data_IF_763224832689
#
_entry.id   IF_763224832689
#
_cell.length_a   1.000
_cell.length_b   1.000
_cell.length_c   1.000
_cell.angle_alpha   90.00
_cell.angle_beta   90.00
_cell.angle_gamma   90.00
#
_symmetry.space_group_name_H-M   'P 1'
#
loop_
_entity.id
_entity.type
_entity.pdbx_description
1 polymer ?
#
# COMPACT_ATOMS: atom_id res chain seq x y z
N UNK A 1 11.32 -18.84 -17.16
CA UNK A 1 11.86 -18.69 -15.87
C UNK A 1 12.99 -17.67 -15.75
N UNK A 2 14.31 -18.63 -16.22
CA UNK A 2 16.14 -18.18 -15.90
C UNK A 2 16.08 -16.60 -17.16
N UNK A 3 15.42 -16.50 -18.09
CA UNK A 3 14.92 -14.74 -18.83
C UNK A 3 14.74 -13.91 -17.99
N UNK A 4 13.81 -14.34 -17.30
CA UNK A 4 12.93 -13.08 -16.28
C UNK A 4 13.24 -12.95 -15.49
N UNK A 5 14.22 -13.89 -14.53
CA UNK A 5 15.02 -13.24 -13.27
C UNK A 5 16.26 -12.49 -13.73
N UNK A 6 16.88 -12.76 -14.98
CA UNK A 6 18.19 -11.74 -15.34
C UNK A 6 17.58 -10.52 -15.87
N UNK A 7 16.40 -10.10 -16.38
CA UNK A 7 15.81 -8.74 -16.33
C UNK A 7 15.29 -7.82 -15.66
N UNK A 8 14.71 -8.84 -14.25
CA UNK A 8 14.85 -8.34 -13.12
C UNK A 8 15.89 -7.42 -12.24
N UNK A 9 16.97 -8.41 -12.59
CA UNK A 9 18.65 -7.90 -11.81
C UNK A 9 19.08 -6.87 -12.78
N UNK A 10 18.85 -6.81 -13.68
CA UNK A 10 19.58 -5.95 -14.70
C UNK A 10 18.77 -4.28 -14.71
N UNK A 11 17.36 -4.47 -14.50
CA UNK A 11 16.66 -2.98 -13.98
C UNK A 11 17.30 -2.78 -12.74
N UNK A 12 17.63 -3.47 -11.91
CA UNK A 12 18.20 -3.03 -10.49
C UNK A 12 19.60 -2.21 -9.96
N UNK A 13 20.31 -2.77 -11.23
CA UNK A 13 21.97 -1.75 -11.50
C UNK A 13 21.90 -0.57 -12.02
N UNK A 14 20.61 0.39 -12.64
CA UNK A 14 20.69 1.01 -13.41
C UNK A 14 20.71 2.07 -12.43
N UNK A 15 19.30 2.31 -11.30
CA UNK A 15 18.99 3.16 -10.48
C UNK A 15 19.96 3.51 -9.29
N UNK A 16 21.48 3.32 -9.64
CA UNK A 16 22.75 3.71 -8.23
C UNK A 16 23.84 4.02 -9.30
N UNK A 17 23.70 4.69 -10.33
CA UNK A 17 24.42 5.15 -10.95
C UNK A 17 23.92 7.13 -11.08
N UNK A 18 24.39 7.25 -10.14
CA UNK A 18 24.44 8.94 -9.46
C UNK A 18 25.34 9.26 -8.50
N UNK A 19 26.16 10.07 -8.76
CA UNK A 19 26.95 10.82 -7.85
C UNK A 19 26.31 11.69 -7.12
N UNK A 20 25.53 11.14 -5.62
CA UNK A 20 24.70 11.78 -4.65
C UNK A 20 25.65 11.24 -3.45
N UNK A 21 25.78 12.42 -2.53
CA UNK A 21 26.63 12.68 -1.33
C UNK A 21 25.77 12.13 -0.33
N UNK A 22 24.38 11.04 -0.83
CA UNK A 22 23.34 10.31 0.22
C UNK A 22 24.18 9.35 1.00
N UNK A 23 24.01 9.42 2.29
CA UNK A 23 24.68 8.03 3.24
C UNK A 23 24.24 6.81 2.90
N UNK A 24 24.07 5.65 2.41
CA UNK A 24 23.64 4.22 2.56
C UNK A 24 23.65 3.94 3.72
N UNK A 25 22.52 2.81 4.23
CA UNK A 25 22.61 2.16 5.36
C UNK A 25 21.93 0.77 5.30
N UNK A 26 22.10 -0.27 5.83
CA UNK A 26 21.60 -1.56 5.83
C UNK A 26 20.84 -1.58 7.32
N UNK A 27 19.89 -2.09 7.30
CA UNK A 27 18.97 -2.63 8.58
C UNK A 27 18.54 -4.16 8.51
N UNK A 28 18.86 -4.76 9.60
CA UNK A 28 18.55 -6.24 9.66
C UNK A 28 17.79 -5.83 11.18
N UNK A 29 16.48 -6.92 10.79
CA UNK A 29 15.64 -6.94 11.71
C UNK A 29 15.01 -8.10 12.26
N UNK A 30 14.84 -8.54 13.33
CA UNK A 30 14.30 -9.80 13.51
C UNK A 30 12.78 -9.44 13.55
N UNK A 31 11.58 -9.97 13.38
CA UNK A 31 10.41 -9.69 13.76
C UNK A 31 9.52 -11.31 14.91
N UNK A 32 8.77 -11.01 16.00
CA UNK A 32 7.75 -11.95 16.28
C UNK A 32 6.79 -11.01 16.98
N UNK A 33 5.89 -12.01 16.76
CA UNK A 33 4.38 -11.27 17.39
C UNK A 33 3.31 -12.31 17.03
N UNK A 34 2.16 -11.92 16.74
CA UNK A 34 0.86 -12.33 16.72
C UNK A 34 0.27 -11.71 15.53
N UNK A 35 -0.74 -12.25 14.83
CA UNK A 35 -1.84 -12.35 13.96
C UNK A 35 -2.80 -11.31 14.62
N UNK A 36 -3.15 -10.26 14.18
CA UNK A 36 -4.77 -9.62 14.53
C UNK A 36 -5.73 -10.11 13.97
N UNK A 37 -6.98 -11.04 14.27
CA UNK A 37 -7.92 -11.62 13.78
C UNK A 37 -8.60 -10.19 13.95
N UNK A 38 -9.45 -9.92 12.52
CA UNK A 38 -10.49 -9.00 12.12
C UNK A 38 -11.80 -9.49 11.70
N UNK A 39 -11.59 -10.95 11.55
CA UNK A 39 -12.65 -11.30 11.19
C UNK A 39 -12.86 -12.81 12.08
N UNK A 40 -14.54 -13.46 12.21
CA UNK A 40 -14.16 -14.46 12.61
C UNK A 40 -14.02 -15.68 11.77
N UNK A 41 -14.22 -15.49 10.21
CA UNK A 41 -13.58 -16.97 9.46
C UNK A 41 -12.38 -16.72 9.45
N UNK A 42 -11.35 -16.43 10.42
CA UNK A 42 -9.72 -15.80 10.10
C UNK A 42 -8.81 -16.73 11.29
N UNK A 43 -10.46 -17.12 12.47
CA UNK A 43 -10.05 -17.40 14.04
C UNK A 43 -9.47 -19.07 13.40
N UNK A 44 -9.20 -19.62 12.93
CA UNK A 44 -9.36 -21.12 12.63
C UNK A 44 -7.54 -20.83 11.95
N UNK A 45 -7.19 -19.75 11.40
CA UNK A 45 -5.75 -19.77 10.77
C UNK A 45 -4.75 -19.70 11.86
N UNK A 46 -5.26 -19.04 12.98
CA UNK A 46 -4.59 -18.53 13.83
C UNK A 46 -3.92 -19.56 14.69
N UNK A 47 -2.78 -20.36 14.31
CA UNK A 47 -2.28 -21.09 15.45
C UNK A 47 -0.85 -21.38 15.82
N UNK A 48 -0.72 -20.48 15.55
CA UNK A 48 0.85 -20.16 15.73
C UNK A 48 1.42 -18.46 15.90
N UNK A 49 2.94 -18.34 16.35
CA UNK A 49 3.21 -16.56 17.08
C UNK A 49 3.94 -16.70 14.97
N UNK A 50 3.41 -15.55 14.48
CA UNK A 50 4.40 -15.02 13.41
C UNK A 50 5.84 -14.88 13.60
N UNK A 51 6.34 -15.14 12.78
CA UNK A 51 8.19 -14.74 12.79
C UNK A 51 8.14 -13.74 11.83
N UNK A 52 9.75 -13.60 11.90
CA UNK A 52 10.44 -13.16 10.33
C UNK A 52 11.78 -12.19 10.47
N UNK A 53 12.41 -12.33 9.09
CA UNK A 53 13.45 -11.27 8.68
C UNK A 53 12.91 -10.58 8.18
N UNK A 54 13.58 -8.95 8.06
CA UNK A 54 13.51 -7.84 7.33
C UNK A 54 14.88 -7.37 7.11
N UNK A 55 15.19 -6.92 5.34
CA UNK A 55 16.34 -6.52 5.39
C UNK A 55 15.87 -5.25 4.67
N UNK A 56 16.71 -4.39 4.94
CA UNK A 56 16.17 -2.43 4.21
C UNK A 56 17.48 -2.14 3.68
N UNK A 57 17.55 -1.95 2.68
CA UNK A 57 18.07 -1.14 2.03
C UNK A 57 18.10 0.50 1.85
N UNK A 58 18.66 1.27 2.31
CA UNK A 58 18.51 2.65 3.08
C UNK A 58 19.84 3.35 2.43
N UNK A 59 18.78 4.93 2.18
CA UNK A 59 19.45 6.09 1.89
C UNK A 59 19.05 6.97 2.30
N UNK A 60 20.02 7.97 2.81
CA UNK A 60 19.53 8.73 3.74
C UNK A 60 19.57 10.09 3.00
N UNK A 61 19.15 11.18 3.05
CA UNK A 61 18.60 12.57 2.54
C UNK A 61 19.52 13.40 3.25
N UNK A 62 20.04 14.63 2.49
CA UNK A 62 21.13 15.44 3.28
C UNK A 62 20.70 16.78 2.96
N UNK A 63 19.23 17.27 2.59
CA UNK A 63 19.04 18.73 2.55
C UNK A 63 18.90 19.66 0.45
N UNK A 64 19.58 18.76 -0.04
CA UNK A 64 20.35 19.26 -1.60
C UNK A 64 18.51 19.17 -2.00
N UNK A 65 17.51 18.56 -2.00
CA UNK A 65 16.10 18.75 -2.25
C UNK A 65 15.17 19.60 -1.31
N UNK A 66 14.02 20.38 -2.17
CA UNK A 66 13.02 21.00 -0.50
C UNK A 66 12.75 19.94 -0.16
N UNK A 67 12.23 18.58 -0.76
CA UNK A 67 11.28 17.97 0.00
C UNK A 67 12.45 17.23 0.70
N UNK A 68 13.50 16.92 0.92
CA UNK A 68 14.08 16.58 2.68
C UNK A 68 14.48 17.27 3.56
N UNK A 69 14.39 18.26 3.19
CA UNK A 69 13.90 19.26 4.47
C UNK A 69 12.29 19.54 4.87
N UNK A 70 11.39 19.52 4.13
CA UNK A 70 10.15 19.72 4.10
C UNK A 70 9.66 18.39 4.87
N UNK A 71 10.42 17.26 4.91
CA UNK A 71 10.12 15.88 5.69
C UNK A 71 11.37 15.41 6.90
N UNK A 72 12.13 16.27 7.43
CA UNK A 72 13.15 16.13 8.28
C UNK A 72 13.97 15.10 8.17
N UNK A 73 14.36 15.52 6.87
CA UNK A 73 15.37 14.66 6.66
C UNK A 73 15.03 13.05 6.12
N UNK A 74 14.34 12.69 5.49
CA UNK A 74 13.91 10.95 5.81
C UNK A 74 14.65 10.30 5.23
N UNK A 75 14.76 8.99 5.18
CA UNK A 75 15.19 7.89 4.64
C UNK A 75 14.01 7.22 3.45
N UNK A 76 14.50 6.66 2.38
CA UNK A 76 14.32 5.65 1.58
C UNK A 76 14.90 5.03 1.09
N UNK A 77 14.27 3.86 0.24
CA UNK A 77 14.72 2.58 -0.22
C UNK A 77 14.08 1.40 -0.29
N UNK A 78 14.65 0.39 -0.33
CA UNK A 78 14.02 -0.73 -0.86
C UNK A 78 14.05 -2.10 0.47
N UNK A 79 13.48 -2.68 0.92
CA UNK A 79 13.23 -4.18 1.71
C UNK A 79 12.56 -5.20 0.94
N UNK A 80 13.33 -6.57 1.72
CA UNK A 80 12.86 -7.65 1.66
C UNK A 80 12.71 -8.46 3.26
N UNK A 81 11.30 -8.81 2.63
CA UNK A 81 10.76 -9.45 4.46
C UNK A 81 10.61 -10.79 3.99
N UNK A 82 10.92 -11.45 4.79
CA UNK A 82 10.59 -12.86 5.23
C UNK A 82 9.50 -13.28 6.32
N UNK A 83 8.46 -13.33 6.21
CA UNK A 83 7.38 -13.74 7.31
C UNK A 83 6.86 -14.97 7.31
N UNK A 84 6.89 -15.55 8.45
CA UNK A 84 6.42 -17.06 8.70
C UNK A 84 5.21 -16.70 9.53
N UNK A 85 3.99 -17.62 9.37
CA UNK A 85 3.14 -17.26 9.92
C UNK A 85 2.70 -18.47 11.08
N UNK A 86 4.01 -19.57 11.36
CA UNK A 86 3.87 -21.00 12.13
C UNK A 86 2.13 -21.78 12.12
N UNK A 87 1.31 -21.32 11.06
CA UNK A 87 0.49 -21.99 10.47
C UNK A 87 0.38 -22.58 9.04
N UNK A 88 0.18 -24.26 8.84
CA UNK A 88 0.15 -24.94 7.98
C UNK A 88 -0.44 -24.05 6.67
N UNK A 89 -2.50 -23.50 6.94
CA UNK A 89 -2.70 -22.76 5.73
C UNK A 89 -2.29 -22.00 5.35
N UNK A 90 -2.08 -21.21 6.33
CA UNK A 90 -0.72 -19.37 5.92
C UNK A 90 0.06 -20.03 5.20
N UNK A 91 1.20 -20.65 5.92
CA UNK A 91 3.01 -21.22 5.39
C UNK A 91 3.46 -19.39 5.63
N UNK A 92 4.36 -18.94 4.35
CA UNK A 92 5.41 -18.28 4.76
C UNK A 92 5.34 -17.11 3.40
N UNK A 93 5.21 -15.69 3.77
CA UNK A 93 5.67 -15.03 2.77
C UNK A 93 7.00 -14.33 2.33
N UNK A 94 7.03 -14.10 1.59
CA UNK A 94 8.40 -13.21 0.97
C UNK A 94 7.61 -12.37 0.07
N UNK A 95 8.24 -11.30 0.43
CA UNK A 95 8.19 -9.81 0.09
C UNK A 95 9.13 -8.81 -0.25
N UNK A 96 8.63 -8.25 -1.12
CA UNK A 96 9.73 -7.14 -1.65
C UNK A 96 9.30 -5.93 -2.23
N UNK A 97 9.54 -4.51 -1.72
CA UNK A 97 9.06 -3.14 -1.97
C UNK A 97 10.04 -2.22 -1.71
N UNK A 98 9.61 -1.08 -1.82
CA UNK A 98 10.27 0.32 -1.35
C UNK A 98 9.52 0.81 0.13
N UNK A 99 10.35 1.43 0.77
CA UNK A 99 10.27 2.22 1.81
C UNK A 99 10.44 3.67 2.17
N UNK A 100 9.97 4.50 3.06
CA UNK A 100 10.10 5.74 3.79
C UNK A 100 10.76 5.60 5.24
N UNK A 101 11.66 5.79 5.79
CA UNK A 101 11.49 6.30 7.12
C UNK A 101 11.78 7.61 7.42
N UNK A 102 10.72 7.99 8.45
CA UNK A 102 10.37 10.01 8.63
C UNK A 102 10.73 9.68 10.22
N UNK A 103 11.63 10.83 10.48
CA UNK A 103 12.31 10.91 11.26
C UNK A 103 11.89 11.71 12.70
N UNK A 104 11.46 11.46 13.85
CA UNK A 104 11.24 12.97 15.31
C UNK A 104 11.91 12.98 16.42
N UNK A 105 11.72 13.71 17.25
CA UNK A 105 12.53 13.56 18.15
C UNK A 105 14.26 13.51 18.01
N UNK A 106 14.89 14.00 17.10
CA UNK A 106 15.83 14.17 17.04
C UNK A 106 16.31 12.99 16.28
N UNK A 107 16.01 12.34 15.35
CA UNK A 107 15.68 11.15 14.90
C UNK A 107 16.01 9.88 16.07
N UNK A 108 15.35 9.94 16.66
CA UNK A 108 15.56 8.54 17.97
C UNK A 108 14.08 8.00 17.35
N UNK A 109 12.82 8.87 17.14
CA UNK A 109 11.81 8.10 16.67
C UNK A 109 11.62 7.89 15.15
N UNK A 110 11.22 6.58 14.25
CA UNK A 110 11.27 6.15 13.30
C UNK A 110 10.11 6.08 12.90
N UNK A 111 9.15 6.72 11.74
CA UNK A 111 7.90 5.91 11.37
C UNK A 111 8.64 5.75 9.71
N UNK A 112 8.49 3.79 9.75
CA UNK A 112 8.54 3.38 8.92
C UNK A 112 7.03 3.64 7.80
N UNK A 113 7.03 3.84 6.20
CA UNK A 113 6.08 2.80 5.99
C UNK A 113 6.45 2.28 4.41
N UNK A 114 5.73 1.15 4.25
CA UNK A 114 6.68 0.56 3.21
C UNK A 114 5.28 -0.69 2.36
N UNK A 115 6.06 -0.13 1.59
CA UNK A 115 4.58 -0.83 0.27
C UNK A 115 5.46 -1.89 -0.91
N UNK A 116 5.01 -3.04 -0.63
CA UNK A 116 5.33 -3.84 -1.84
C UNK A 116 4.40 -5.33 -2.12
N UNK A 117 4.75 -5.92 -2.79
CA UNK A 117 4.07 -7.62 -3.48
C UNK A 117 4.63 -8.42 -2.27
N UNK A 118 4.15 -9.24 -2.59
CA UNK A 118 4.18 -10.52 -1.67
C UNK A 118 4.44 -12.11 -2.14
N UNK A 119 5.21 -13.09 -1.75
CA UNK A 119 4.45 -14.02 -2.42
C UNK A 119 4.53 -15.02 -1.69
N UNK A 120 3.35 -15.91 -1.28
CA UNK A 120 2.66 -16.82 -0.76
C UNK A 120 2.96 -18.06 -1.07
N UNK A 121 3.53 -18.80 -0.18
CA UNK A 121 3.87 -20.36 -0.42
C UNK A 121 2.34 -21.25 -0.27
N UNK A 122 1.65 -20.80 0.51
CA UNK A 122 -0.20 -21.56 0.68
C UNK A 122 -1.11 -20.90 0.67
N UNK A 123 -1.19 -20.74 -1.15
CA UNK A 123 -2.83 -20.04 -1.41
C UNK A 123 -3.60 -20.51 -1.11
N UNK A 124 -4.76 -20.52 -1.13
CA UNK A 124 -6.55 -20.74 -0.90
C UNK A 124 -6.07 -22.00 -2.27
N UNK A 125 -6.44 -23.25 -1.96
CA UNK A 125 -6.54 -23.76 -2.74
C UNK A 125 -8.05 -25.38 -2.77
N UNK A 126 -8.82 -25.31 -3.47
CA UNK A 126 -10.34 -26.14 -3.10
C UNK A 126 -9.65 -27.40 -2.19
N UNK A 127 -8.52 -28.13 -3.21
CA UNK A 127 -8.44 -29.75 -2.27
C UNK A 127 -7.51 -29.55 -1.41
N UNK A 128 -6.50 -28.68 -1.67
CA UNK A 128 -5.03 -28.92 -0.63
C UNK A 128 -4.93 -28.05 0.41
N UNK A 129 -6.05 -27.00 0.44
CA UNK A 129 -5.52 -26.05 1.36
C UNK A 129 -6.75 -25.28 1.04
N UNK A 130 -8.36 -25.68 1.28
CA UNK A 130 -9.26 -25.05 1.35
C UNK A 130 -9.81 -23.96 2.67
N UNK A 131 -9.36 -24.16 3.57
CA UNK A 131 -8.88 -23.74 4.50
C UNK A 131 -8.71 -22.22 4.69
N UNK A 132 -7.93 -21.81 3.77
CA UNK A 132 -6.96 -20.56 3.86
C UNK A 132 -8.07 -19.52 3.40
N UNK A 133 -9.15 -18.96 4.26
CA UNK A 133 -10.11 -17.91 3.32
C UNK A 133 -8.79 -16.32 3.05
N UNK A 134 -8.03 -16.56 3.69
CA UNK A 134 -7.17 -15.07 4.00
C UNK A 134 -6.36 -15.10 2.19
N UNK A 135 -6.01 -15.72 2.01
CA UNK A 135 -5.45 -15.72 0.89
C UNK A 135 -5.21 -16.65 -0.55
N UNK A 136 -6.47 -15.43 -1.74
CA UNK A 136 -6.83 -16.48 -2.52
C UNK A 136 -5.88 -16.51 -3.57
N UNK A 137 -4.79 -16.02 -3.75
CA UNK A 137 -3.41 -15.84 -4.52
C UNK A 137 -2.54 -16.05 -4.38
N UNK A 138 -1.16 -16.35 -4.99
CA UNK A 138 0.13 -16.74 -4.65
C UNK A 138 0.52 -15.41 -4.53
N UNK A 139 0.30 -14.41 -5.46
CA UNK A 139 0.90 -12.85 -5.24
C UNK A 139 -0.24 -12.26 -4.60
N UNK A 140 0.64 -11.16 -3.65
CA UNK A 140 -0.41 -10.68 -2.65
C UNK A 140 0.34 -9.48 -2.93
N UNK A 141 -0.12 -7.96 -1.93
CA UNK A 141 0.21 -7.05 -1.83
C UNK A 141 0.56 -7.27 0.03
N UNK A 142 1.92 -6.04 -0.09
CA UNK A 142 2.46 -6.58 1.57
C UNK A 142 2.26 -4.60 1.80
N UNK A 143 1.81 -3.97 2.84
CA UNK A 143 1.89 -2.98 3.39
C UNK A 143 2.33 -3.35 4.83
N UNK A 144 3.61 -2.49 5.24
CA UNK A 144 4.27 -2.43 6.64
C UNK A 144 3.72 -0.99 6.77
N UNK A 145 3.62 -0.59 8.54
CA UNK A 145 3.64 0.32 9.12
C UNK A 145 4.37 0.21 10.19
N UNK A 146 5.46 1.07 10.77
CA UNK A 146 6.53 0.58 11.77
C UNK A 146 6.95 1.58 12.53
N UNK A 147 6.52 1.68 14.05
CA UNK A 147 6.84 3.23 14.80
C UNK A 147 8.16 2.41 15.46
N UNK A 148 9.47 3.12 15.92
CA UNK A 148 10.60 2.34 16.04
C UNK A 148 11.37 3.30 16.72
N UNK A 149 11.87 3.02 17.87
CA UNK A 149 12.98 4.41 18.71
C UNK A 149 14.13 3.38 17.93
N UNK A 150 15.50 4.25 17.15
CA UNK A 150 16.85 3.94 17.21
C UNK A 150 17.67 4.74 17.42
N UNK A 151 18.52 4.27 17.37
CA UNK A 151 19.54 4.90 18.01
C UNK A 151 21.00 4.65 16.80
N UNK A 152 21.52 5.62 16.01
CA UNK A 152 22.83 5.38 15.63
C UNK A 152 23.70 5.63 16.16
N UNK A 153 24.71 4.97 15.35
CA UNK A 153 26.52 5.28 15.92
C UNK A 153 26.47 4.73 17.24
N UNK A 154 26.01 3.66 17.41
CA UNK A 154 26.26 3.01 19.33
C UNK A 154 27.81 2.83 19.45
N UNK A 155 27.73 2.22 18.27
CA UNK A 155 29.13 1.24 18.43
C UNK A 155 30.04 1.95 16.56
N UNK A 156 30.96 2.40 16.54
CA UNK A 156 31.29 3.11 15.06
C UNK A 156 30.17 3.11 14.19
N UNK A 157 30.09 2.58 13.68
CA UNK A 157 28.78 2.60 12.50
C UNK A 157 28.12 1.54 12.55
N UNK A 158 27.86 1.05 13.42
CA UNK A 158 26.56 0.28 14.27
C UNK A 158 25.67 0.92 15.17
N UNK A 159 24.77 0.58 14.97
CA UNK A 159 23.36 1.61 15.53
C UNK A 159 22.20 -0.20 16.01
N UNK A 160 21.31 0.94 16.70
CA UNK A 160 20.26 -0.34 16.76
C UNK A 160 18.87 0.37 16.92
N UNK A 161 17.64 -0.51 16.60
CA UNK A 161 16.45 0.05 16.50
C UNK A 161 15.48 -1.15 16.92
N UNK A 162 14.39 -1.06 17.85
CA UNK A 162 13.03 -1.55 18.12
C UNK A 162 12.00 -0.65 18.38
N UNK A 163 10.96 -1.36 18.22
CA UNK A 163 9.87 -0.84 17.84
C UNK A 163 8.61 -2.04 17.76
N UNK A 164 7.45 -1.84 17.21
CA UNK A 164 6.13 -2.41 16.93
C UNK A 164 6.39 -1.98 15.16
N UNK A 165 6.12 -2.90 14.36
CA UNK A 165 5.57 -3.42 12.78
C UNK A 165 4.40 -3.69 12.70
N UNK A 166 3.18 -2.91 12.35
CA UNK A 166 2.21 -3.42 11.69
C UNK A 166 2.40 -4.23 10.24
N UNK A 167 2.20 -5.50 10.07
CA UNK A 167 1.59 -5.80 8.27
C UNK A 167 0.50 -6.37 8.30
N UNK A 168 0.34 -6.17 6.70
CA UNK A 168 -0.84 -6.49 6.25
C UNK A 168 -0.20 -6.77 4.61
N UNK A 169 -1.11 -8.35 4.71
CA UNK A 169 -1.35 -8.97 3.10
C UNK A 169 -3.12 -9.21 2.57
N UNK A 170 -2.67 -8.79 1.38
CA UNK A 170 -3.82 -9.05 0.65
C UNK A 170 -3.64 -9.12 -0.93
N UNK A 171 -4.73 -9.28 -1.63
CA UNK A 171 -4.63 -9.37 -2.81
C UNK A 171 -5.37 -8.48 -3.53
N UNK A 172 -6.32 -7.43 -2.49
CA UNK A 172 -7.21 -6.42 -2.98
C UNK A 172 -8.34 -7.15 -3.50
N UNK A 173 -8.90 -8.43 -3.31
CA UNK A 173 -10.01 -9.14 -3.72
C UNK A 173 -9.63 -9.07 -4.99
N UNK A 174 -9.02 -9.45 -5.89
CA UNK A 174 -8.46 -9.59 -7.45
C UNK A 174 -8.68 -11.28 -7.48
N UNK A 175 -8.79 -11.84 -6.60
CA UNK A 175 -9.16 -12.74 -6.25
C UNK A 175 -9.46 -13.57 -5.07
N UNK A 176 -10.88 -14.10 -5.18
CA UNK A 176 -11.69 -14.84 -4.09
C UNK A 176 -11.05 -15.71 -3.51
N UNK A 177 -10.68 -16.68 -2.33
CA UNK A 177 -11.25 -15.90 -0.82
C UNK A 177 -10.14 -14.50 -0.45
N UNK A 178 -10.36 -13.67 0.14
CA UNK A 178 -9.35 -12.43 0.09
C UNK A 178 -10.09 -11.65 2.04
N UNK A 179 -10.03 -12.64 2.70
CA UNK A 179 -10.35 -11.81 3.99
C UNK A 179 -8.83 -10.64 4.00
N UNK A 180 -7.45 -11.37 4.00
CA UNK A 180 -6.14 -10.73 4.18
C UNK A 180 -5.82 -11.07 5.64
N UNK A 181 -4.46 -10.90 5.94
CA UNK A 181 -3.82 -11.36 7.29
C UNK A 181 -3.07 -9.43 7.75
N UNK A 182 -4.06 -9.11 8.91
CA UNK A 182 -3.13 -8.16 9.91
C UNK A 182 -2.12 -9.09 10.71
N UNK A 183 -0.83 -8.65 11.02
CA UNK A 183 -0.02 -9.10 11.85
C UNK A 183 0.95 -7.82 12.56
N UNK A 184 0.54 -7.64 14.56
CA UNK A 184 1.66 -7.00 14.59
C UNK A 184 2.92 -7.58 15.24
N UNK A 185 3.61 -6.89 14.74
CA UNK A 185 5.21 -7.45 15.54
C UNK A 185 6.49 -6.81 16.25
N UNK A 186 6.80 -7.04 17.02
CA UNK A 186 8.10 -6.74 18.12
C UNK A 186 9.41 -6.66 16.74
N UNK A 187 9.45 -5.54 16.48
CA UNK A 187 10.38 -5.45 15.44
C UNK A 187 12.09 -4.99 16.49
N UNK A 188 13.25 -5.96 16.54
CA UNK A 188 14.48 -5.88 17.22
C UNK A 188 15.62 -5.93 16.14
N UNK A 189 16.19 -4.91 16.01
CA UNK A 189 17.77 -5.15 15.06
C UNK A 189 18.62 -4.38 14.99
N UNK A 190 19.54 -4.29 14.35
CA UNK A 190 20.99 -3.47 14.04
C UNK A 190 20.64 -2.50 12.29
N UNK A 191 21.13 -1.31 12.82
CA UNK A 191 21.59 -0.42 11.32
C UNK A 191 23.23 -0.43 11.12
N UNK A 192 23.33 -0.55 10.16
CA UNK A 192 24.78 -0.47 9.97
C UNK A 192 25.10 0.80 8.77
N UNK A 193 25.84 1.50 9.17
CA UNK A 193 25.89 3.06 8.14
C UNK A 193 27.28 1.67 7.05
N UNK A 194 27.08 1.86 5.64
CA UNK A 194 27.97 2.00 5.11
C UNK A 194 28.84 3.14 4.65
N UNK A 195 28.40 4.48 4.54
CA UNK A 195 29.76 5.39 4.18
C UNK A 195 30.05 5.63 5.95
N UNK A 196 31.06 6.48 5.54
CA UNK A 196 31.68 7.51 6.78
C UNK A 196 30.65 8.44 7.40
N UNK A 197 31.21 8.01 8.64
CA UNK A 197 29.70 8.93 9.74
C UNK A 197 28.77 10.03 9.08
N UNK A 198 27.68 10.01 9.40
CA UNK A 198 26.51 10.68 8.57
C UNK A 198 27.13 11.74 9.90
N UNK A 199 27.39 12.69 8.59
CA UNK A 199 27.65 14.47 9.17
C UNK A 199 26.36 14.45 9.55
N UNK A 200 25.69 15.33 10.29
CA UNK A 200 24.53 15.88 10.71
C UNK A 200 24.44 17.40 10.29
N UNK A 201 25.58 17.71 9.02
CA UNK A 201 25.49 18.91 8.56
C UNK A 201 24.39 18.72 7.14
N UNK A 202 22.97 19.38 7.96
CA UNK A 202 22.14 19.66 7.70
C UNK A 202 22.21 21.30 7.21
N UNK A 203 21.67 20.99 5.68
CA UNK A 203 21.53 22.66 5.09
C UNK A 203 20.60 22.93 5.56
N UNK A 204 20.33 23.64 6.24
CA UNK A 204 18.91 24.49 6.43
C UNK A 204 18.67 26.05 5.98
N UNK A 205 19.09 26.42 4.94
CA UNK A 205 19.51 27.40 4.10
C UNK A 205 18.02 27.79 3.16
N UNK A 206 17.32 26.74 3.11
CA UNK A 206 16.39 27.21 2.46
C UNK A 206 15.05 28.29 3.06
N UNK A 207 14.79 29.20 2.43
CA UNK A 207 13.87 30.09 2.51
C UNK A 207 12.61 29.65 2.23
N UNK A 208 11.40 30.02 3.38
CA UNK A 208 10.11 29.79 3.81
C UNK A 208 9.72 30.26 2.71
N UNK A 209 9.24 30.33 1.74
CA UNK A 209 8.80 30.54 0.36
C UNK A 209 7.51 30.15 0.50
N UNK A 210 6.51 30.99 0.15
CA UNK A 210 4.94 31.24 0.28
C UNK A 210 4.67 29.88 -0.91
N UNK A 211 4.31 28.83 -0.98
CA UNK A 211 3.56 28.09 -1.78
C UNK A 211 2.37 27.81 -2.50
N UNK A 212 2.03 29.16 -3.37
CA UNK A 212 0.61 29.11 -4.26
C UNK A 212 0.58 28.65 -5.10
N UNK A 213 -0.54 27.38 -5.24
CA UNK A 213 -0.46 27.37 -6.84
C UNK A 213 -2.05 27.31 -7.21
N UNK A 214 -3.01 27.29 -8.22
CA UNK A 214 -4.18 27.76 -8.51
C UNK A 214 -4.87 26.51 -8.18
N UNK A 215 -6.48 26.07 -8.83
CA UNK A 215 -7.13 25.38 -8.61
C UNK A 215 -6.73 24.33 -9.73
N UNK A 216 -6.51 23.01 -9.61
CA UNK A 216 -6.11 22.05 -10.64
C UNK A 216 -7.13 21.33 -10.57
N UNK A 217 -7.68 20.47 -12.06
CA UNK A 217 -8.48 19.79 -12.90
C UNK A 217 -7.61 18.50 -12.83
N UNK A 218 -8.39 17.50 -12.26
CA UNK A 218 -7.69 16.52 -12.49
C UNK A 218 -8.81 15.20 -13.32
N UNK A 219 -8.69 14.26 -14.39
CA UNK A 219 -9.22 13.18 -14.97
C UNK A 219 -8.09 11.96 -14.73
N UNK A 220 -8.82 10.96 -14.06
CA UNK A 220 -8.18 9.77 -13.89
C UNK A 220 -9.18 8.61 -14.31
N UNK A 221 -8.43 7.69 -14.44
CA UNK A 221 -9.04 6.27 -15.30
C UNK A 221 -8.05 5.21 -14.09
N UNK A 222 -9.11 4.21 -13.42
CA UNK A 222 -8.61 3.60 -12.68
C UNK A 222 -9.21 1.82 -13.44
N UNK A 223 -8.51 1.14 -13.65
CA UNK A 223 -8.76 -0.41 -14.06
C UNK A 223 -7.89 -1.64 -13.17
N UNK A 224 -8.40 -2.50 -12.92
CA UNK A 224 -7.95 -3.73 -12.76
C UNK A 224 -8.78 -4.98 -13.06
N UNK A 225 -8.74 -5.89 -12.69
CA UNK A 225 -9.88 -7.28 -12.17
C UNK A 225 -10.06 -7.76 -10.76
N UNK A 226 -10.99 -7.63 -10.90
CA UNK A 226 -11.78 -8.20 -9.47
C UNK A 226 -12.51 -9.48 -9.09
N UNK A 227 -12.91 -10.68 -8.34
CA UNK A 227 -13.90 -11.51 -7.97
C UNK A 227 -14.87 -10.98 -7.09
N UNK A 228 -15.89 -11.42 -7.17
CA UNK A 228 -17.15 -11.26 -6.61
C UNK A 228 -16.77 -12.23 -4.87
N UNK A 229 -17.65 -11.95 -3.97
CA UNK A 229 -17.68 -13.02 -2.92
C UNK A 229 -17.62 -14.33 -3.07
N UNK A 230 -17.66 -14.86 -4.01
CA UNK A 230 -18.33 -15.90 -4.65
C UNK A 230 -17.23 -16.65 -5.26
N UNK A 231 -16.38 -17.47 -4.48
CA UNK A 231 -15.67 -18.35 -4.92
C UNK A 231 -15.44 -19.18 -5.59
N UNK A 232 -14.54 -18.94 -6.71
CA UNK A 232 -14.44 -19.39 -7.99
C UNK A 232 -15.09 -18.42 -8.96
N UNK A 233 -15.94 -17.50 -8.89
CA UNK A 233 -17.17 -17.10 -9.75
C UNK A 233 -16.37 -16.09 -11.18
N UNK A 234 -15.39 -16.22 -10.91
CA UNK A 234 -14.13 -15.74 -12.30
C UNK A 234 -14.12 -14.19 -11.81
N UNK A 235 -12.31 -14.05 -12.54
CA UNK A 235 -12.35 -12.55 -12.84
C UNK A 235 -12.89 -11.83 -13.75
N UNK A 236 -13.61 -10.37 -13.29
CA UNK A 236 -14.14 -9.43 -14.02
C UNK A 236 -13.28 -8.36 -14.36
N UNK A 237 -13.06 -7.56 -15.55
CA UNK A 237 -12.49 -6.48 -15.30
C UNK A 237 -13.39 -5.44 -14.63
N UNK A 238 -12.73 -3.86 -14.19
CA UNK A 238 -13.50 -2.84 -13.73
C UNK A 238 -13.00 -1.38 -13.96
N UNK A 239 -13.58 -0.62 -14.03
CA UNK A 239 -13.34 0.85 -14.86
C UNK A 239 -13.92 1.64 -13.86
N UNK A 240 -13.11 2.72 -13.51
CA UNK A 240 -13.33 3.56 -12.86
C UNK A 240 -13.11 5.13 -13.31
N UNK A 241 -13.72 5.81 -13.33
CA UNK A 241 -13.54 7.37 -13.99
C UNK A 241 -14.04 8.49 -13.07
N UNK A 242 -13.15 8.67 -12.94
CA UNK A 242 -13.10 10.13 -11.78
C UNK A 242 -12.95 11.46 -12.42
N UNK A 243 -13.86 12.24 -12.05
CA UNK A 243 -12.97 13.76 -12.37
C UNK A 243 -13.24 14.79 -10.69
N UNK A 244 -11.76 15.51 -10.50
CA UNK A 244 -12.01 16.26 -9.37
C UNK A 244 -11.35 17.29 -9.31
N UNK A 245 -11.52 18.15 -8.82
CA UNK A 245 -10.53 19.74 -8.24
C UNK A 245 -9.75 19.42 -7.20
N UNK A 246 -8.15 19.86 -7.15
CA UNK A 246 -7.82 19.51 -6.04
C UNK A 246 -6.58 21.46 -5.86
N UNK A 247 -6.90 21.89 -4.49
CA UNK A 247 -6.22 22.70 -4.47
C UNK A 247 -5.27 22.62 -3.29
N UNK A 248 -3.69 22.63 -3.69
CA UNK A 248 -2.85 22.65 -2.90
C UNK A 248 -2.89 23.56 -1.54
N UNK A 249 -3.08 23.58 -0.36
CA UNK A 249 -2.77 23.87 1.02
C UNK A 249 -1.47 24.41 1.17
N UNK A 250 -0.09 23.92 0.63
CA UNK A 250 1.48 24.39 0.88
C UNK A 250 1.88 22.27 -0.08
N UNK A 251 3.52 23.23 -0.34
CA UNK A 251 4.26 21.83 -0.76
C UNK A 251 4.01 20.35 -0.76
N UNK A 252 3.38 20.01 0.23
CA UNK A 252 3.40 18.65 0.63
C UNK A 252 1.94 18.39 0.69
N UNK A 253 0.67 18.98 0.49
CA UNK A 253 -0.48 18.92 1.11
C UNK A 253 -1.66 19.33 0.35
N UNK A 254 -2.21 18.71 -0.44
CA UNK A 254 -3.34 19.44 -1.28
C UNK A 254 -4.51 18.92 -0.60
N UNK A 255 -5.97 18.88 -0.68
CA UNK A 255 -7.31 18.58 -0.65
C UNK A 255 -8.00 18.43 -1.88
N UNK A 256 -8.96 17.18 -2.24
CA UNK A 256 -9.40 16.86 -3.24
C UNK A 256 -11.12 16.80 -3.02
N UNK A 257 -11.95 17.17 -4.29
CA UNK A 257 -13.28 17.17 -4.12
C UNK A 257 -13.77 16.80 -5.57
N UNK A 258 -14.65 15.94 -5.68
CA UNK A 258 -15.08 15.13 -6.91
C UNK A 258 -15.88 14.38 -7.29
N UNK A 259 -16.13 13.71 -8.14
CA UNK A 259 -17.24 12.51 -8.59
C UNK A 259 -16.53 11.44 -9.48
N UNK A 260 -17.05 10.55 -9.07
CA UNK A 260 -16.45 8.69 -9.97
C UNK A 260 -17.80 8.50 -10.23
N UNK A 261 -17.64 7.60 -11.39
CA UNK A 261 -18.58 6.30 -12.00
C UNK A 261 -18.17 5.13 -11.86
N UNK A 262 -18.42 4.23 -11.20
CA UNK A 262 -17.93 3.17 -11.07
C UNK A 262 -18.18 1.78 -12.31
N UNK A 263 -17.83 1.06 -12.62
CA UNK A 263 -18.17 -0.10 -13.71
C UNK A 263 -17.55 -1.35 -13.40
N UNK A 264 -18.23 -1.69 -11.90
CA UNK A 264 -17.61 -2.91 -11.62
C UNK A 264 -18.40 -4.35 -12.29
N UNK A 265 -17.77 -4.69 -13.20
CA UNK A 265 -18.80 -5.76 -14.12
C UNK A 265 -19.09 -7.19 -13.37
N UNK A 266 -18.11 -7.97 -12.01
CA UNK A 266 -18.45 -8.58 -11.48
C UNK A 266 -19.97 -8.55 -10.95
N UNK A 267 -20.63 -7.43 -11.06
CA UNK A 267 -21.64 -7.07 -9.92
C UNK A 267 -22.50 -7.77 -10.70
N UNK A 268 -23.04 -7.33 -12.46
CA UNK A 268 -23.69 -8.15 -13.04
C UNK A 268 -24.12 -9.70 -12.86
N UNK A 269 -23.01 -10.84 -12.84
CA UNK A 269 -23.15 -11.82 -12.32
C UNK A 269 -23.68 -11.99 -10.73
N UNK A 270 -23.63 -11.20 -10.14
CA UNK A 270 -23.24 -11.25 -8.74
C UNK A 270 -24.46 -11.16 -8.11
N UNK A 271 -25.23 -9.67 -9.13
CA UNK A 271 -26.63 -9.95 -9.13
C UNK A 271 -27.49 -10.65 -9.95
N UNK A 272 -27.61 -11.39 -10.63
CA UNK A 272 -28.30 -12.73 -11.08
C UNK A 272 -27.81 -13.76 -10.12
N UNK A 273 -26.91 -13.78 -9.45
CA UNK A 273 -26.80 -15.19 -8.69
C UNK A 273 -27.86 -14.61 -7.47
N UNK A 274 -27.66 -13.46 -6.29
CA UNK A 274 -28.34 -13.43 -5.68
C UNK A 274 -30.12 -13.38 -5.55
N UNK A 275 -30.56 -12.80 -7.37
CA UNK A 275 -31.88 -12.86 -7.40
C UNK A 275 -32.37 -14.39 -7.69
N UNK A 276 -31.59 -15.67 -7.87
CA UNK A 276 -31.98 -16.94 -7.83
C UNK A 276 -31.49 -17.40 -6.87
N UNK A 277 -30.58 -17.23 -5.61
CA UNK A 277 -29.93 -17.73 -4.52
C UNK A 277 -30.87 -16.96 -3.39
N UNK A 278 -30.98 -15.95 -3.52
CA UNK A 278 -32.02 -15.29 -2.08
C UNK A 278 -33.28 -14.89 -2.51
N UNK A 279 -34.26 -15.70 -3.28
CA UNK A 279 -35.59 -14.96 -3.44
C UNK A 279 -36.35 -14.20 -2.82
N UNK A 280 -35.88 -14.63 -1.36
CA UNK A 280 -36.83 -13.90 -0.53
C UNK A 280 -36.54 -12.17 -0.72
N UNK A 281 -34.89 -11.63 -0.93
CA UNK A 281 -34.57 -9.96 -1.26
C UNK A 281 -35.32 -9.15 -2.27
N UNK A 282 -36.36 -10.39 -3.29
CA UNK A 282 -37.01 -9.97 -4.41
C UNK A 282 -36.55 -8.68 -5.48
N UNK A 283 -35.20 -9.03 -5.58
CA UNK A 283 -34.04 -8.70 -6.62
C UNK A 283 -34.00 -9.04 -8.04
N UNK A 284 -34.37 -7.77 -9.15
CA UNK A 284 -34.30 -8.11 -10.37
C UNK A 284 -32.64 -8.42 -10.86
N UNK A 285 -32.72 -9.77 -11.42
CA UNK A 285 -31.68 -9.63 -11.92
C UNK A 285 -31.22 -8.73 -13.22
N UNK A 286 -31.77 -7.71 -13.26
CA UNK A 286 -31.68 -6.50 -13.98
C UNK A 286 -31.19 -5.24 -13.70
N UNK A 287 -30.98 -5.01 -11.92
CA UNK A 287 -30.96 -4.03 -11.46
C UNK A 287 -29.64 -3.48 -11.91
N UNK A 288 -29.26 -2.06 -11.95
CA UNK A 288 -28.11 -1.90 -12.92
C UNK A 288 -27.39 -2.11 -11.80
N UNK A 289 -25.53 -2.12 -12.01
CA UNK A 289 -24.99 -2.44 -11.55
C UNK A 289 -24.08 -0.94 -11.35
N UNK A 290 -24.34 -0.07 -12.30
CA UNK A 290 -23.29 0.79 -11.52
C UNK A 290 -23.42 1.67 -10.89
N UNK A 291 -22.49 2.50 -10.58
CA UNK A 291 -22.62 4.13 -9.01
C UNK A 291 -21.99 5.12 -9.80
N UNK A 292 -22.61 6.08 -9.23
CA UNK A 292 -21.74 6.99 -8.71
C UNK A 292 -21.55 7.44 -7.34
N UNK A 293 -20.19 8.53 -6.99
CA UNK A 293 -19.80 8.63 -6.06
C UNK A 293 -19.61 10.08 -6.04
N UNK A 294 -19.36 10.92 -5.07
CA UNK A 294 -19.11 11.96 -4.52
C UNK A 294 -18.14 11.43 -3.72
N UNK A 295 -16.81 12.16 -3.75
CA UNK A 295 -15.99 11.88 -2.74
C UNK A 295 -15.17 13.46 -2.19
N UNK A 296 -14.39 13.41 -0.85
CA UNK A 296 -13.60 14.39 -0.89
C UNK A 296 -12.41 13.72 -0.68
N UNK A 297 -11.12 14.65 -0.23
CA UNK A 297 -9.53 13.10 -0.41
C UNK A 297 -8.64 14.67 -0.14
N UNK A 298 -7.87 13.70 0.57
CA UNK A 298 -6.32 14.34 0.74
C UNK A 298 -5.23 14.10 0.12
N UNK A 299 -4.46 14.57 -0.72
CA UNK A 299 -2.81 14.18 -0.75
C UNK A 299 -2.23 14.96 -0.53
N UNK A 300 -0.99 13.86 -0.25
CA UNK A 300 0.53 14.31 0.47
C UNK A 300 1.93 13.88 -0.49
N UNK A 301 2.39 15.00 -0.76
CA UNK A 301 3.39 14.77 -2.00
C UNK A 301 4.33 14.94 -1.95
N UNK A 302 5.52 13.58 -1.38
CA UNK A 302 6.40 13.43 -1.12
C UNK A 302 7.48 13.54 -2.57
N UNK A 303 8.03 14.38 -2.91
CA UNK A 303 8.62 14.24 -4.49
C UNK A 303 7.58 14.26 -5.67
N UNK A 304 8.16 13.30 -5.82
CA UNK A 304 7.67 12.67 -7.32
C UNK A 304 6.42 11.89 -7.04
N UNK A 305 6.81 11.44 -5.62
CA UNK A 305 5.37 10.30 -5.03
C UNK A 305 4.36 10.97 -4.38
N UNK A 306 3.48 10.73 -4.56
CA UNK A 306 2.17 11.14 -3.24
C UNK A 306 1.65 9.93 -3.02
N UNK A 307 0.74 9.66 -1.61
CA UNK A 307 -0.07 9.14 -0.43
C UNK A 307 -1.44 9.98 -1.24
N UNK A 308 -2.55 9.30 -1.21
CA UNK A 308 -3.77 10.07 -1.57
C UNK A 308 -4.88 8.68 -0.48
N UNK A 309 -5.28 9.77 0.18
CA UNK A 309 -6.60 9.17 0.92
C UNK A 309 -8.11 9.72 0.40
N UNK A 310 -9.08 9.26 0.05
CA UNK A 310 -10.19 9.25 0.22
C UNK A 310 -11.62 8.94 0.65
N UNK A 311 -12.38 9.43 0.77
CA UNK A 311 -13.67 9.26 1.69
C UNK A 311 -14.60 9.83 0.56
N UNK A 312 -15.62 8.69 0.09
CA UNK A 312 -16.97 8.93 -0.75
C UNK A 312 -17.75 8.61 0.08
N UNK A 313 -19.22 8.97 -1.20
CA UNK A 313 -20.57 8.54 -0.27
C UNK A 313 -21.23 7.95 -2.05
N UNK A 314 -21.85 7.00 -2.01
CA UNK A 314 -23.01 6.75 -3.45
C UNK A 314 -24.01 7.42 -3.27
N UNK A 315 -24.10 8.66 -4.42
CA UNK A 315 -25.42 9.25 -4.83
C UNK A 315 -26.24 8.86 -5.98
N UNK A 316 -25.58 7.59 -6.13
CA UNK A 316 -26.40 6.45 -7.60
C UNK A 316 -25.95 5.16 -7.29
N UNK A 317 -26.99 4.31 -6.45
CA UNK A 317 -26.35 3.10 -6.41
C UNK A 317 -27.70 2.23 -6.18
N UNK A 318 -28.11 1.44 -7.61
CA UNK A 318 -29.19 0.69 -7.55
C UNK A 318 -29.09 -0.71 -6.53
N UNK A 319 -27.99 -1.20 -7.00
CA UNK A 319 -27.19 -2.53 -6.45
C UNK A 319 -27.16 -2.26 -4.72
N UNK A 320 -27.82 -2.09 -3.63
CA UNK A 320 -27.08 -1.93 -2.80
C UNK A 320 -26.74 -3.14 -1.41
N UNK A 321 -26.04 -3.42 -2.17
CA UNK A 321 -24.67 -4.71 -1.81
C UNK A 321 -24.23 -4.25 -0.31
N UNK A 322 -23.65 -3.35 -0.90
CA UNK A 322 -22.30 -2.91 0.65
C UNK A 322 -22.66 -1.22 1.16
N UNK A 323 -22.94 -1.14 1.80
CA UNK A 323 -22.61 0.63 2.66
C UNK A 323 -22.83 1.85 1.89
N UNK A 324 -23.41 2.97 2.07
CA UNK A 324 -22.99 3.81 0.98
C UNK A 324 -21.65 4.59 0.99
N UNK A 325 -21.17 4.13 1.82
CA UNK A 325 -19.47 5.06 2.29
C UNK A 325 -19.09 3.67 1.38
N UNK A 326 -17.54 4.74 0.79
CA UNK A 326 -16.55 4.06 0.34
C UNK A 326 -14.96 5.03 0.93
N UNK A 327 -13.92 4.11 0.65
CA UNK A 327 -12.60 4.60 1.19
C UNK A 327 -11.69 4.16 -0.02
N UNK A 328 -10.87 5.46 -0.04
CA UNK A 328 -9.63 4.51 -1.06
C UNK A 328 -8.29 5.47 -0.35
N UNK A 329 -7.26 4.29 -0.31
CA UNK A 329 -6.05 5.26 -0.35
C UNK A 329 -5.11 4.39 -1.11
N UNK A 330 -3.92 5.22 -1.26
CA UNK A 330 -2.76 4.68 -2.81
C UNK A 330 -1.61 5.36 -2.43
N UNK A 331 -0.86 5.44 -3.87
CA UNK A 331 -0.09 6.37 -3.97
C UNK A 331 -0.19 6.63 -5.80
N UNK A 332 0.29 7.61 -6.08
CA UNK A 332 0.65 8.28 -7.32
C UNK A 332 2.38 8.25 -7.64
N UNK A 333 3.02 8.03 -8.57
CA UNK A 333 4.07 8.39 -9.43
C UNK A 333 3.49 9.59 -10.35
N UNK A 334 4.02 11.13 -9.90
CA UNK A 334 4.63 11.69 -10.89
C UNK A 334 5.36 11.76 -11.74
N UNK A 335 5.28 11.32 -13.18
CA UNK A 335 5.95 11.36 -14.43
C UNK A 335 6.75 12.97 -14.76
N UNK A 336 5.43 13.98 -14.86
CA UNK A 336 5.86 15.54 -14.41
C UNK A 336 4.26 16.29 -13.98
N UNK A 337 4.04 17.91 -13.88
CA UNK A 337 3.31 18.31 -13.61
C UNK A 337 2.08 17.67 -13.61
N UNK A 338 1.58 17.19 -15.03
CA UNK A 338 0.19 17.30 -15.41
C UNK A 338 0.04 15.28 -15.53
N UNK A 339 0.84 14.63 -15.58
CA UNK A 339 0.66 13.28 -15.66
C UNK A 339 1.40 12.78 -14.60
N UNK A 340 0.27 11.60 -14.14
CA UNK A 340 0.85 10.76 -12.83
C UNK A 340 0.00 9.46 -13.03
N UNK A 341 0.91 8.25 -12.44
CA UNK A 341 0.15 6.86 -12.67
C UNK A 341 -0.11 6.19 -11.36
N UNK A 342 -0.38 5.62 -10.94
CA UNK A 342 -0.31 5.08 -9.23
C UNK A 342 -1.30 3.43 -9.12
N UNK A 343 -1.24 3.06 -7.82
CA UNK A 343 -2.44 2.04 -7.77
C UNK A 343 -3.04 2.45 -6.13
N UNK A 344 -3.96 2.46 -6.24
CA UNK A 344 -5.16 2.30 -5.18
C UNK A 344 -5.69 1.29 -4.59
N UNK A 345 -5.96 0.96 -3.18
CA UNK A 345 -7.19 0.00 -2.88
C UNK A 345 -8.31 1.02 -2.46
N UNK A 346 -9.34 0.44 -2.85
CA UNK A 346 -10.73 0.87 -2.98
C UNK A 346 -11.38 0.11 -1.95
N UNK A 347 -11.98 0.51 -0.71
CA UNK A 347 -12.91 -0.29 0.24
C UNK A 347 -14.13 0.53 0.58
N UNK A 348 -14.97 -0.85 1.85
CA UNK A 348 -16.26 -0.45 2.45
C UNK A 348 -15.68 -0.85 3.64
N UNK A 349 -15.06 0.34 4.65
CA UNK A 349 -14.80 0.08 6.37
C UNK A 349 -13.88 -0.96 6.03
N UNK A 350 -12.84 -0.34 5.07
CA UNK A 350 -11.73 -1.39 5.62
C UNK A 350 -11.52 -3.04 4.51
N UNK A 351 -12.76 -3.26 3.96
CA UNK A 351 -13.47 -4.56 3.14
C UNK A 351 -12.58 -4.30 2.17
N UNK A 352 -11.64 -4.54 1.29
CA UNK A 352 -11.39 -4.25 -0.18
C UNK A 352 -12.42 -4.88 -0.84
N UNK A 353 -12.90 -4.03 -2.09
CA UNK A 353 -13.29 -4.11 -3.40
C UNK A 353 -12.39 -4.09 -4.32
N UNK A 354 -11.17 -3.70 -4.66
CA UNK A 354 -10.91 -3.32 -5.79
C UNK A 354 -9.22 -2.81 -5.30
N UNK A 355 -8.35 -3.29 -5.98
CA UNK A 355 -7.10 -3.06 -6.25
C UNK A 355 -7.03 -2.21 -7.72
N UNK A 356 -6.52 -1.07 -7.58
CA UNK A 356 -6.67 -0.20 -8.77
C UNK A 356 -5.62 -0.03 -8.98
N UNK A 357 -5.14 -0.21 -10.63
CA UNK A 357 -4.49 0.95 -11.40
C UNK A 357 -4.88 1.68 -12.23
N UNK A 358 -4.10 3.15 -11.64
CA UNK A 358 -4.63 4.43 -12.08
C UNK A 358 -3.63 5.11 -13.12
N UNK A 359 -4.31 5.74 -14.42
CA UNK A 359 -3.47 6.93 -14.85
C UNK A 359 -4.44 8.25 -15.00
N UNK A 360 -3.53 9.61 -14.23
CA UNK A 360 -4.05 11.13 -14.31
C UNK A 360 -3.64 12.03 -15.09
N UNK A 361 -5.01 12.58 -15.52
CA UNK A 361 -3.80 14.14 -15.93
C UNK A 361 -4.39 14.92 -14.96
N UNK A 362 -3.70 15.64 -14.50
CA UNK A 362 -3.47 16.95 -13.54
C UNK A 362 -3.56 18.11 -14.71
N UNK A 363 -4.79 18.93 -14.80
CA UNK A 363 -4.27 20.27 -15.77
C UNK A 363 -4.29 21.76 -14.93
#
# INVERSE_FOLDING_TARGET
MKKILLFILCLSTSVFSQENNDTKAVELSFLGGNVMSHTPDLHHLINGHPEGLMLNFLKQTHGKKEWHQSYNFPEYGGYFLYQKFNSESLGENYSVGGLYNFYFLKRNLKLKLAQGISWSSSPYDKVSNSKNKAFGSTLLANTNIGLEYAKDNIFDKFGIHAGILFTHYSNGRTKSPNSGINTYLLNIGVNYNLDEKRTNTIDTTQSKVSYKEPLKYNFVLRTGINESPIIRSGQKPFYHLGFFVDKRLNRKSAIQLGSELFLTYYFKDFIKYQSVAYPEKNLDPNTDFKRVGLFVGHELFINKISLEAQVGYYVYREFKNDIPVYDRVGMKYYFNKNINAGFTIKTHLFLAEALEFGIGVRL
#
